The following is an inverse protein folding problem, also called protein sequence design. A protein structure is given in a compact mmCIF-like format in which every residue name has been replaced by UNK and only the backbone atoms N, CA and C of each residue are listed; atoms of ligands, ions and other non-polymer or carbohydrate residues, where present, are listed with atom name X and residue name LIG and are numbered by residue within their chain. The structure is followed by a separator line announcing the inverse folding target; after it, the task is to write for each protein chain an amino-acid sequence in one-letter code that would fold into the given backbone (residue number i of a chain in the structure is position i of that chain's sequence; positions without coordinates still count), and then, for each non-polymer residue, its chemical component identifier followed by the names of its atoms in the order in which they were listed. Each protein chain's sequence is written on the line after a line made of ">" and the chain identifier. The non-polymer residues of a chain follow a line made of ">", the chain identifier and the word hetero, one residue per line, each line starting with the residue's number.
data_IF_146092430785
#
_entry.id   IF_146092430785
#
_cell.length_a   1.000
_cell.length_b   1.000
_cell.length_c   1.000
_cell.angle_alpha   90.00
_cell.angle_beta   90.00
_cell.angle_gamma   90.00
#
_symmetry.space_group_name_H-M   'P 1'
#
loop_
_entity.id
_entity.type
_entity.pdbx_description
1 polymer ?
#
# COMPACT_ATOMS: atom_id res chain seq x y z
N UNK A 1 -16.42 2.44 -0.22
CA UNK A 1 -15.99 3.76 0.71
C UNK A 1 -17.53 4.33 0.85
N UNK A 2 -17.08 4.73 1.96
CA UNK A 2 -18.70 5.44 2.25
C UNK A 2 -18.82 7.01 2.04
N UNK A 3 -19.47 7.79 2.30
CA UNK A 3 -19.63 8.93 1.38
C UNK A 3 -18.88 9.82 2.56
N UNK A 4 -18.89 9.89 3.67
CA UNK A 4 -18.24 10.39 4.83
C UNK A 4 -16.87 10.48 4.60
N UNK A 5 -16.06 9.01 4.69
CA UNK A 5 -14.25 8.78 4.08
C UNK A 5 -14.13 9.13 2.69
N UNK A 6 -14.95 9.63 1.70
CA UNK A 6 -14.87 9.90 0.50
C UNK A 6 -14.80 11.79 0.52
N UNK A 7 -15.35 11.94 1.39
CA UNK A 7 -15.61 13.36 1.72
C UNK A 7 -14.82 14.04 2.09
N UNK A 8 -14.22 13.48 3.12
CA UNK A 8 -12.43 13.37 4.40
C UNK A 8 -11.71 13.66 3.23
N UNK A 9 -11.58 12.53 2.52
CA UNK A 9 -10.46 12.12 1.26
C UNK A 9 -10.58 13.44 0.37
N UNK A 10 -11.73 13.96 0.25
CA UNK A 10 -11.70 15.05 -1.45
C UNK A 10 -11.54 16.27 -0.71
N UNK A 11 -12.05 16.23 0.40
CA UNK A 11 -12.18 17.66 0.77
C UNK A 11 -11.55 17.91 2.14
N UNK A 12 -10.67 17.40 2.59
CA UNK A 12 -9.96 17.06 3.91
C UNK A 12 -10.07 18.43 4.78
N UNK A 13 -8.92 19.46 4.04
CA UNK A 13 -8.22 20.15 3.97
C UNK A 13 -8.90 21.31 4.48
N UNK A 14 -10.25 21.64 3.81
CA UNK A 14 -11.09 22.75 3.38
C UNK A 14 -12.42 22.90 4.62
N UNK A 15 -11.80 24.10 5.48
CA UNK A 15 -12.45 24.22 6.53
C UNK A 15 -13.25 25.18 6.43
N UNK A 16 -13.20 25.97 5.34
CA UNK A 16 -14.77 26.11 4.67
C UNK A 16 -16.12 25.49 4.37
N UNK A 17 -16.20 24.04 4.02
CA UNK A 17 -16.86 23.40 3.91
C UNK A 17 -17.67 22.53 5.09
N UNK A 18 -18.85 22.50 5.80
CA UNK A 18 -19.45 21.52 6.62
C UNK A 18 -18.89 20.13 6.33
N UNK A 19 -18.76 19.34 8.12
CA UNK A 19 -18.82 17.95 7.31
C UNK A 19 -20.31 17.20 6.53
N UNK A 20 -21.07 17.81 6.81
CA UNK A 20 -22.75 17.56 6.31
C UNK A 20 -22.35 17.87 4.58
N UNK A 21 -22.33 18.92 4.20
CA UNK A 21 -21.64 19.14 2.68
C UNK A 21 -20.65 18.41 2.31
N UNK A 22 -19.77 18.60 2.50
CA UNK A 22 -18.78 17.56 2.62
C UNK A 22 -19.02 16.08 2.06
N UNK A 23 -19.85 15.07 3.06
CA UNK A 23 -20.31 13.85 3.15
C UNK A 23 -21.96 14.24 1.66
N UNK A 24 -22.13 15.15 1.54
CA UNK A 24 -23.09 15.51 0.25
C UNK A 24 -22.61 15.83 -1.03
N UNK A 25 -21.48 16.54 -1.27
CA UNK A 25 -20.83 16.51 -2.30
C UNK A 25 -20.20 14.90 -2.66
N UNK A 26 -19.45 14.49 -1.39
CA UNK A 26 -18.80 12.99 -1.91
C UNK A 26 -20.34 12.20 -2.45
N UNK A 27 -21.09 12.16 -1.78
CA UNK A 27 -22.58 11.09 -2.30
C UNK A 27 -22.95 11.33 -3.74
N UNK A 28 -22.90 12.64 -3.86
CA UNK A 28 -23.12 12.90 -5.28
C UNK A 28 -22.06 12.09 -6.21
N UNK A 29 -20.63 12.30 -6.17
CA UNK A 29 -19.47 11.95 -7.03
C UNK A 29 -19.72 10.36 -6.73
N UNK A 30 -19.85 9.87 -5.98
CA UNK A 30 -19.96 8.63 -5.85
C UNK A 30 -21.20 8.10 -6.65
N UNK A 31 -22.33 8.63 -6.65
CA UNK A 31 -23.76 8.86 -7.37
C UNK A 31 -23.06 8.59 -8.67
N UNK A 32 -22.63 10.03 -9.17
CA UNK A 32 -22.20 10.02 -10.33
C UNK A 32 -21.39 8.46 -11.20
N UNK A 33 -20.92 8.29 -10.61
CA UNK A 33 -19.66 7.22 -10.64
C UNK A 33 -20.27 5.87 -10.87
N UNK A 34 -21.20 5.98 -9.78
CA UNK A 34 -22.00 4.82 -10.08
C UNK A 34 -23.32 4.39 -11.35
N UNK A 35 -23.92 5.49 -11.32
CA UNK A 35 -24.43 5.98 -12.52
C UNK A 35 -23.70 5.74 -13.89
N UNK A 36 -22.46 5.92 -13.89
CA UNK A 36 -21.43 6.08 -15.26
C UNK A 36 -20.99 4.63 -15.41
N UNK A 37 -21.01 3.37 -14.24
CA UNK A 37 -20.96 2.47 -14.49
C UNK A 37 -21.92 1.60 -13.88
N UNK A 38 -22.70 0.94 -14.70
CA UNK A 38 -23.89 0.34 -14.18
C UNK A 38 -23.35 -1.09 -14.62
N UNK A 39 -22.45 -1.63 -14.81
CA UNK A 39 -22.18 -2.83 -14.73
C UNK A 39 -20.90 -3.15 -13.40
N UNK A 40 -20.38 -2.44 -13.11
CA UNK A 40 -19.66 -2.13 -11.69
C UNK A 40 -20.62 -2.30 -10.53
N UNK A 41 -21.48 -1.62 -10.67
CA UNK A 41 -22.57 -1.43 -9.58
C UNK A 41 -23.49 -2.57 -9.56
N UNK A 42 -23.85 -3.25 -10.52
CA UNK A 42 -24.20 -4.50 -10.60
C UNK A 42 -23.37 -5.75 -10.09
N UNK A 43 -22.24 -5.95 -10.37
CA UNK A 43 -21.00 -6.58 -9.73
C UNK A 43 -21.29 -6.47 -8.53
N UNK A 44 -21.02 -5.62 -7.87
CA UNK A 44 -21.05 -5.18 -6.09
C UNK A 44 -22.25 -5.44 -5.55
N UNK A 45 -23.71 -6.01 -6.04
CA UNK A 45 -24.64 -5.92 -5.31
C UNK A 45 -24.43 -7.51 -5.54
N UNK A 46 -24.15 -7.82 -7.07
CA UNK A 46 -24.57 -9.60 -6.82
C UNK A 46 -23.27 -10.30 -6.32
N UNK A 47 -22.00 -9.43 -5.60
CA UNK A 47 -20.79 -10.11 -5.24
C UNK A 47 -21.84 -10.26 -3.51
N UNK A 48 -22.30 -9.04 -3.09
CA UNK A 48 -23.37 -9.00 -1.63
C UNK A 48 -24.06 -10.31 -1.32
N UNK A 49 -24.95 -10.12 -2.19
CA UNK A 49 -25.87 -11.01 -2.47
C UNK A 49 -25.70 -12.79 -2.62
N UNK A 50 -24.35 -13.16 -3.00
CA UNK A 50 -23.71 -14.03 -2.88
C UNK A 50 -22.79 -14.36 -1.55
N UNK A 51 -22.33 -13.86 -1.01
CA UNK A 51 -21.59 -13.72 -0.14
C UNK A 51 -22.54 -13.76 1.26
N UNK A 52 -23.49 -13.40 1.07
CA UNK A 52 -25.03 -13.57 2.38
C UNK A 52 -25.39 -14.97 2.21
N UNK A 53 -25.25 -15.71 0.76
CA UNK A 53 -25.25 -16.84 1.18
C UNK A 53 -24.48 -17.79 1.60
N UNK A 54 -23.37 -18.01 0.92
CA UNK A 54 -22.32 -18.86 1.39
C UNK A 54 -21.38 -18.92 1.90
N UNK A 55 -21.32 -17.70 2.77
CA UNK A 55 -20.36 -16.88 4.12
C UNK A 55 -18.99 -16.78 3.38
N UNK A 56 -18.79 -17.02 1.95
CA UNK A 56 -17.73 -16.16 1.72
C UNK A 56 -17.44 -15.73 0.55
N UNK A 57 -15.85 -14.89 0.42
CA UNK A 57 -15.95 -14.86 -1.08
C UNK A 57 -14.87 -15.40 -1.79
N UNK A 58 -14.71 -15.43 -3.35
CA UNK A 58 -13.94 -15.98 -3.97
C UNK A 58 -12.34 -14.73 -4.85
N UNK A 59 -11.16 -15.04 -4.56
CA UNK A 59 -10.83 -14.47 -6.20
C UNK A 59 -11.05 -14.95 -7.30
N UNK A 60 -10.33 -13.97 -8.09
CA UNK A 60 -10.34 -14.97 -9.74
C UNK A 60 -9.63 -16.33 -9.53
N UNK A 61 -8.72 -16.70 -9.09
CA UNK A 61 -7.98 -18.09 -9.10
C UNK A 61 -9.07 -18.78 -7.74
N UNK A 62 -10.29 -18.65 -7.18
CA UNK A 62 -10.82 -19.54 -6.51
C UNK A 62 -10.23 -19.53 -4.97
N UNK A 63 -9.62 -18.63 -4.81
CA UNK A 63 -9.16 -18.19 -2.94
C UNK A 63 -9.90 -17.90 -2.50
N UNK A 64 -10.52 -18.85 -1.69
CA UNK A 64 -11.25 -18.47 -0.62
C UNK A 64 -11.15 -17.49 0.79
N UNK A 65 -12.07 -16.57 1.09
CA UNK A 65 -12.11 -15.69 2.17
C UNK A 65 -13.18 -15.76 3.09
N UNK A 66 -13.59 -16.34 4.12
CA UNK A 66 -14.63 -16.66 4.74
C UNK A 66 -14.75 -15.56 5.87
N UNK A 67 -15.98 -14.82 5.51
CA UNK A 67 -16.78 -13.46 6.05
C UNK A 67 -17.68 -13.80 7.17
N UNK A 68 -17.33 -14.69 8.11
CA UNK A 68 -18.37 -15.17 9.74
C UNK A 68 -19.28 -13.76 9.93
N UNK A 69 -18.84 -12.57 9.71
CA UNK A 69 -20.06 -11.79 10.09
C UNK A 69 -21.12 -11.73 9.24
N UNK A 70 -20.88 -11.99 7.84
CA UNK A 70 -21.79 -11.58 6.98
C UNK A 70 -23.10 -12.56 7.15
N UNK A 71 -23.03 -13.48 7.56
CA UNK A 71 -24.34 -14.42 8.01
C UNK A 71 -25.17 -14.24 9.32
N UNK A 72 -24.31 -13.05 10.09
CA UNK A 72 -25.33 -12.60 11.03
C UNK A 72 -26.75 -12.38 11.08
N UNK A 73 -27.42 -13.04 11.96
CA UNK A 73 -28.98 -12.53 12.06
C UNK A 73 -29.65 -11.25 11.99
N UNK A 74 -30.41 -10.67 11.39
CA UNK A 74 -30.66 -9.40 10.94
C UNK A 74 -31.77 -9.58 11.94
N UNK A 75 -31.68 -8.11 13.28
CA UNK A 75 -33.07 -8.08 14.00
C UNK A 75 -33.17 -6.85 13.06
N UNK A 76 -34.73 -7.52 12.97
CA UNK A 76 -36.01 -6.31 12.16
C UNK A 76 -36.71 -5.93 13.59
N UNK A 77 -37.10 -4.27 13.76
CA UNK A 77 -37.77 -3.69 14.55
C UNK A 77 -39.13 -3.83 13.93
N UNK A 78 -39.99 -4.47 14.58
CA UNK A 78 -41.44 -3.97 14.32
C UNK A 78 -42.50 -3.88 15.17
N UNK A 79 -43.12 -2.55 15.17
CA UNK A 79 -43.65 -1.33 15.81
C UNK A 79 -44.28 -2.48 16.79
N UNK A 80 -44.79 -3.44 15.74
CA UNK A 80 -46.49 -4.12 16.56
C UNK A 80 -46.01 -5.65 17.44
N UNK A 81 -44.72 -6.43 16.71
CA UNK A 81 -44.53 -7.61 17.56
C UNK A 81 -42.83 -7.22 18.26
N UNK A 82 -42.04 -6.20 18.69
CA UNK A 82 -41.44 -5.63 19.10
C UNK A 82 -39.87 -6.15 18.10
N UNK A 83 -38.67 -6.86 18.45
CA UNK A 83 -37.67 -7.18 17.66
C UNK A 83 -38.04 -9.14 17.63
N UNK A 84 -37.72 -9.22 16.27
CA UNK A 84 -38.42 -10.95 15.87
C UNK A 84 -36.74 -11.02 15.04
N UNK A 85 -35.75 -12.08 15.81
CA UNK A 85 -35.03 -12.38 15.57
C UNK A 85 -35.20 -14.07 15.23
N UNK A 86 -34.74 -14.68 14.44
CA UNK A 86 -34.97 -16.33 13.89
C UNK A 86 -34.34 -17.18 15.17
N UNK A 87 -32.87 -16.37 15.84
CA UNK A 87 -32.44 -17.27 16.71
C UNK A 87 -32.80 -17.00 18.42
N UNK A 88 -33.37 -15.56 18.59
CA UNK A 88 -33.30 -15.19 20.40
C UNK A 88 -34.36 -13.80 19.78
N UNK A 89 -35.44 -13.68 20.72
CA UNK A 89 -36.39 -12.28 20.58
C UNK A 89 -35.28 -11.52 21.97
N UNK A 90 -34.37 -10.75 22.06
CA UNK A 90 -33.82 -9.73 22.81
C UNK A 90 -34.91 -9.32 24.05
N UNK A 91 -36.13 -9.30 23.44
CA UNK A 91 -37.11 -8.69 24.60
C UNK A 91 -37.79 -9.30 25.22
N UNK A 92 -37.64 -10.68 25.21
CA UNK A 92 -38.34 -11.97 25.55
C UNK A 92 -37.34 -12.83 26.60
N UNK A 93 -35.89 -12.66 27.09
CA UNK A 93 -35.32 -13.51 27.78
C UNK A 93 -35.43 -13.32 29.31
N UNK A 94 -36.25 -14.23 29.82
CA UNK A 94 -36.85 -14.31 31.21
C UNK A 94 -35.93 -15.34 31.87
N UNK A 95 -35.18 -16.09 31.35
CA UNK A 95 -34.66 -17.35 32.28
C UNK A 95 -33.01 -17.41 31.94
N UNK A 96 -32.13 -18.15 32.66
CA UNK A 96 -30.98 -18.66 31.92
C UNK A 96 -30.54 -19.40 31.52
N UNK A 97 -31.48 -20.07 30.74
CA UNK A 97 -31.30 -20.95 29.42
C UNK A 97 -31.21 -20.22 28.48
N UNK A 98 -32.29 -19.19 28.43
CA UNK A 98 -32.38 -18.10 27.08
C UNK A 98 -30.91 -17.38 26.95
N UNK A 99 -30.23 -17.30 27.73
CA UNK A 99 -28.79 -16.65 27.38
C UNK A 99 -27.96 -17.66 26.61
N UNK A 100 -28.28 -19.28 27.54
CA UNK A 100 -27.45 -20.44 26.35
C UNK A 100 -27.88 -19.96 25.38
N UNK A 101 -28.64 -19.67 24.68
CA UNK A 101 -29.22 -19.57 23.65
C UNK A 101 -28.39 -18.48 22.85
N UNK A 102 -28.40 -17.42 23.54
CA UNK A 102 -28.04 -16.29 22.77
C UNK A 102 -26.35 -16.69 22.13
N UNK A 103 -26.11 -16.35 20.86
CA UNK A 103 -24.82 -16.12 20.22
C UNK A 103 -23.63 -16.14 21.29
N UNK A 104 -22.72 -16.56 20.79
CA UNK A 104 -21.81 -16.31 21.70
C UNK A 104 -21.00 -14.55 21.44
N UNK A 105 -21.16 -14.24 20.36
CA UNK A 105 -20.77 -12.99 19.69
C UNK A 105 -21.73 -11.98 20.38
N UNK A 106 -23.17 -12.13 20.72
CA UNK A 106 -23.61 -11.08 21.15
C UNK A 106 -23.58 -11.36 23.08
N UNK A 107 -22.92 -12.06 23.82
CA UNK A 107 -22.22 -12.30 24.73
C UNK A 107 -21.20 -11.28 25.40
N UNK A 108 -20.19 -11.65 24.21
CA UNK A 108 -19.31 -11.02 24.08
C UNK A 108 -19.26 -9.78 23.90
N UNK A 109 -20.31 -8.83 22.81
CA UNK A 109 -20.32 -7.70 23.01
C UNK A 109 -21.00 -6.86 23.84
N UNK A 110 -21.95 -7.53 24.86
CA UNK A 110 -22.52 -7.22 25.85
C UNK A 110 -21.00 -6.93 27.65
N UNK A 111 -20.10 -8.36 27.22
CA UNK A 111 -19.10 -8.27 28.01
C UNK A 111 -18.56 -7.29 27.88
N UNK A 112 -17.76 -6.46 26.74
CA UNK A 112 -17.18 -5.54 26.57
C UNK A 112 -17.79 -3.95 26.49
N UNK A 113 -18.85 -4.10 26.98
CA UNK A 113 -19.75 -2.45 27.71
C UNK A 113 -20.10 -2.82 29.11
N UNK A 114 -19.54 -4.46 29.35
CA UNK A 114 -19.97 -4.92 30.60
C UNK A 114 -18.59 -5.12 31.74
N UNK A 115 -17.69 -4.38 31.27
CA UNK A 115 -15.95 -4.71 32.00
C UNK A 115 -15.74 -5.32 33.13
N UNK A 116 -16.97 -5.03 33.98
CA UNK A 116 -17.23 -5.30 35.47
C UNK A 116 -17.62 -6.44 35.41
N UNK A 117 -18.29 -7.30 35.13
CA UNK A 117 -18.47 -8.32 35.57
C UNK A 117 -18.06 -9.69 34.88
N UNK A 118 -17.99 -10.55 35.92
CA UNK A 118 -17.07 -11.69 35.83
C UNK A 118 -18.03 -13.09 35.93
N UNK A 119 -19.19 -12.83 35.97
CA UNK A 119 -19.90 -13.78 35.83
C UNK A 119 -21.48 -13.82 35.03
N UNK A 120 -21.78 -14.71 33.91
CA UNK A 120 -22.25 -14.87 33.25
C UNK A 120 -23.93 -14.60 33.72
N UNK A 121 -24.55 -14.78 35.16
CA UNK A 121 -25.68 -14.52 35.89
C UNK A 121 -25.64 -12.77 36.08
N UNK A 122 -24.65 -12.08 36.16
CA UNK A 122 -24.21 -10.81 35.99
C UNK A 122 -24.76 -9.99 34.73
N UNK A 123 -24.13 -11.04 33.61
CA UNK A 123 -24.62 -10.36 32.11
C UNK A 123 -26.46 -10.49 32.11
N UNK A 124 -26.60 -11.70 32.72
CA UNK A 124 -28.32 -11.86 32.34
C UNK A 124 -28.74 -10.88 33.21
N UNK A 125 -28.89 -10.51 34.53
CA UNK A 125 -28.92 -9.78 35.18
C UNK A 125 -29.05 -8.16 34.62
N UNK A 126 -27.84 -7.97 33.78
CA UNK A 126 -27.58 -6.64 32.73
C UNK A 126 -28.89 -6.46 31.46
N UNK A 127 -28.90 -7.79 30.87
CA UNK A 127 -29.79 -7.87 29.60
C UNK A 127 -31.03 -7.64 30.46
N UNK A 128 -31.68 -8.06 31.61
CA UNK A 128 -32.85 -7.18 31.62
C UNK A 128 -33.61 -6.20 32.66
N UNK A 129 -31.95 -5.41 32.89
CA UNK A 129 -31.98 -3.96 32.64
C UNK A 129 -31.79 -3.14 31.86
N UNK A 130 -31.35 -3.72 30.70
CA UNK A 130 -31.20 -2.47 29.31
C UNK A 130 -32.63 -2.26 28.87
N UNK A 131 -32.68 -0.60 28.52
CA UNK A 131 -34.07 -0.33 28.03
C UNK A 131 -34.04 -0.99 26.39
N UNK A 132 -35.26 -0.77 26.03
CA UNK A 132 -35.49 -0.89 24.85
C UNK A 132 -34.21 -0.41 23.61
N UNK A 133 -34.01 0.70 23.85
CA UNK A 133 -33.14 1.43 22.96
C UNK A 133 -31.70 0.79 22.99
N UNK A 134 -31.09 0.61 24.41
CA UNK A 134 -30.39 -0.42 24.15
C UNK A 134 -29.80 -1.50 24.13
N UNK A 135 -31.38 -2.33 24.43
CA UNK A 135 -31.28 -3.53 23.26
C UNK A 135 -31.27 -3.68 22.03
N UNK A 136 -31.27 -2.76 21.74
CA UNK A 136 -31.59 -2.73 20.13
C UNK A 136 -30.29 -2.47 19.68
N UNK A 137 -29.34 -1.06 20.23
CA UNK A 137 -28.03 -1.18 19.77
C UNK A 137 -26.94 -2.14 20.29
N UNK A 138 -27.37 -3.47 20.93
CA UNK A 138 -26.64 -4.21 21.46
C UNK A 138 -26.82 -5.68 20.91
N UNK A 139 -28.23 -5.62 20.58
CA UNK A 139 -28.27 -6.55 19.20
C UNK A 139 -28.05 -6.77 17.81
N UNK A 140 -27.92 -5.32 17.72
CA UNK A 140 -28.18 -5.14 16.02
C UNK A 140 -26.69 -5.25 15.55
N UNK A 141 -26.42 -6.37 13.94
CA UNK A 141 -25.61 -6.49 13.70
C UNK A 141 -25.64 -5.56 12.07
N UNK A 142 -26.42 -4.91 12.16
CA UNK A 142 -25.88 -4.38 10.82
C UNK A 142 -25.28 -3.46 10.21
N UNK A 143 -24.26 -2.95 11.51
CA UNK A 143 -23.11 -2.38 10.97
C UNK A 143 -21.75 -3.45 10.43
N UNK A 144 -21.69 -4.53 11.63
CA UNK A 144 -20.92 -5.76 11.26
C UNK A 144 -21.38 -6.36 9.96
N UNK A 145 -22.61 -6.78 9.42
CA UNK A 145 -22.96 -7.33 7.77
C UNK A 145 -22.43 -6.59 7.19
N UNK A 146 -22.43 -5.19 7.48
CA UNK A 146 -22.49 -3.90 6.19
C UNK A 146 -20.63 -3.73 6.17
N UNK A 147 -20.12 -4.10 7.36
CA UNK A 147 -18.54 -4.04 7.28
C UNK A 147 -18.14 -6.12 6.21
N UNK A 148 -18.88 -6.40 6.66
CA UNK A 148 -18.43 -7.54 6.07
C UNK A 148 -18.68 -7.46 4.48
N UNK A 149 -19.62 -7.08 4.11
CA UNK A 149 -20.08 -6.53 2.93
C UNK A 149 -19.00 -5.86 2.30
N UNK A 150 -18.28 -4.75 2.98
CA UNK A 150 -17.68 -3.82 2.00
C UNK A 150 -15.94 -4.89 1.74
N UNK A 151 -15.71 -5.52 3.14
CA UNK A 151 -14.86 -6.82 2.74
C UNK A 151 -15.03 -7.61 1.93
N UNK A 152 -16.26 -8.03 1.59
CA UNK A 152 -16.08 -9.38 0.90
C UNK A 152 -16.00 -8.49 -0.95
N UNK A 153 -16.03 -7.84 -1.26
CA UNK A 153 -15.70 -6.79 -2.87
C UNK A 153 -14.55 -6.49 -2.29
N UNK A 154 -14.02 -5.89 -1.40
CA UNK A 154 -12.70 -5.47 -1.64
C UNK A 154 -11.66 -7.14 -1.39
N UNK A 155 -11.95 -7.38 -1.28
CA UNK A 155 -11.27 -9.41 -0.90
C UNK A 155 -11.24 -9.79 -2.24
N UNK A 156 -12.36 -9.71 -2.78
CA UNK A 156 -12.37 -10.22 -4.24
C UNK A 156 -11.60 -9.08 -5.03
N UNK A 157 -11.40 -7.94 -5.05
CA UNK A 157 -10.55 -7.21 -6.01
C UNK A 157 -8.59 -7.18 -5.52
N UNK A 158 -8.27 -7.09 -4.21
CA UNK A 158 -7.56 -6.95 -3.41
C UNK A 158 -6.25 -8.10 -3.39
N UNK A 159 -7.46 -9.33 -2.80
CA UNK A 159 -7.13 -10.86 -3.43
C UNK A 159 -6.63 -11.40 -4.66
N UNK A 160 -7.47 -10.48 -5.55
CA UNK A 160 -6.76 -11.16 -7.23
C UNK A 160 -6.05 -10.40 -7.64
N UNK A 161 -5.61 -9.24 -7.00
CA UNK A 161 -4.47 -8.65 -7.34
C UNK A 161 -3.51 -9.45 -7.11
N UNK A 162 -3.46 -9.64 -5.54
CA UNK A 162 -2.47 -10.76 -4.73
C UNK A 162 -2.28 -11.99 -5.47
N UNK A 163 -3.40 -12.56 -5.93
CA UNK A 163 -2.77 -13.72 -6.94
C UNK A 163 -2.18 -13.47 -8.12
N UNK A 164 -2.17 -12.43 -8.92
CA UNK A 164 -1.81 -12.43 -9.79
C UNK A 164 0.29 -12.17 -9.58
N UNK A 165 -0.17 -10.97 -8.24
CA UNK A 165 1.37 -10.93 -8.15
C UNK A 165 2.07 -12.18 -7.70
N UNK A 166 1.34 -13.33 -7.20
CA UNK A 166 2.03 -14.50 -6.83
C UNK A 166 2.31 -15.21 -7.38
N UNK A 167 1.45 -15.24 -9.27
CA UNK A 167 1.79 -16.12 -10.37
C UNK A 167 2.50 -15.26 -11.14
N UNK A 168 3.11 -14.08 -11.06
CA UNK A 168 3.95 -13.17 -12.10
C UNK A 168 5.22 -13.45 -11.25
N UNK A 169 5.57 -13.75 -9.60
CA UNK A 169 6.50 -14.37 -8.87
C UNK A 169 6.66 -15.86 -9.08
N UNK A 170 6.09 -16.71 -9.31
CA UNK A 170 6.51 -18.28 -9.49
C UNK A 170 6.50 -18.67 -11.43
N UNK A 171 6.07 -17.25 -12.24
CA UNK A 171 6.56 -17.45 -13.25
C UNK A 171 8.12 -16.61 -13.40
N UNK A 172 9.04 -15.75 -12.93
CA UNK A 172 10.22 -15.01 -12.59
C UNK A 172 11.00 -16.32 -12.13
N UNK A 173 10.70 -16.98 -11.07
CA UNK A 173 11.21 -18.24 -10.63
C UNK A 173 11.56 -19.27 -11.36
N UNK A 174 10.76 -19.41 -12.03
CA UNK A 174 10.49 -20.79 -12.97
C UNK A 174 11.39 -20.22 -14.21
N UNK A 175 11.38 -19.23 -14.44
CA UNK A 175 11.96 -19.15 -15.66
C UNK A 175 13.09 -18.75 -16.21
N UNK A 176 14.00 -20.09 -16.97
CA UNK A 176 15.20 -20.23 -17.34
C UNK A 176 15.94 -18.90 -17.51
N UNK A 177 15.63 -18.26 -18.61
CA UNK A 177 16.73 -17.24 -18.79
C UNK A 177 16.82 -16.33 -17.52
N UNK A 178 15.78 -16.07 -16.39
CA UNK A 178 15.50 -15.29 -15.23
C UNK A 178 17.14 -15.89 -14.20
N UNK A 179 17.32 -17.56 -14.47
CA UNK A 179 17.77 -18.19 -13.41
C UNK A 179 19.42 -18.15 -14.11
N UNK A 180 19.17 -17.80 -15.57
CA UNK A 180 20.63 -17.97 -16.00
C UNK A 180 21.43 -16.38 -15.88
N UNK A 181 20.49 -15.60 -16.09
CA UNK A 181 20.81 -14.55 -15.38
C UNK A 181 21.45 -14.09 -14.44
N UNK A 182 21.07 -15.04 -12.85
CA UNK A 182 21.35 -14.68 -12.27
C UNK A 182 20.40 -13.86 -11.33
N UNK A 183 19.32 -13.56 -11.39
CA UNK A 183 18.30 -12.84 -11.17
C UNK A 183 17.78 -13.19 -9.66
N UNK A 184 17.19 -12.56 -8.95
CA UNK A 184 16.51 -12.88 -7.58
C UNK A 184 15.58 -12.00 -7.12
N UNK A 185 14.37 -13.05 -6.70
CA UNK A 185 13.16 -12.26 -6.35
C UNK A 185 13.67 -11.90 -4.60
N UNK A 186 13.31 -10.44 -4.26
CA UNK A 186 13.74 -9.77 -3.21
C UNK A 186 12.32 -10.19 -2.19
N UNK A 187 11.72 -9.04 -2.66
CA UNK A 187 10.17 -9.18 -2.03
C UNK A 187 9.31 -8.73 -2.53
N UNK A 188 8.00 -8.98 -2.15
CA UNK A 188 6.77 -8.21 -2.88
C UNK A 188 6.18 -7.24 -2.49
N UNK A 189 6.01 -5.99 -2.62
CA UNK A 189 5.44 -4.60 -1.74
C UNK A 189 4.43 -4.30 -2.45
N UNK A 190 2.83 -4.82 -1.96
CA UNK A 190 1.42 -4.72 -2.70
C UNK A 190 1.39 -5.54 -4.01
N UNK A 191 1.70 -4.77 -5.11
CA UNK A 191 1.47 -4.83 -6.39
C UNK A 191 2.77 -4.69 -7.24
N UNK A 192 3.76 -4.44 -6.41
CA UNK A 192 5.09 -4.69 -6.81
C UNK A 192 6.16 -5.77 -6.72
N UNK A 193 7.20 -6.28 -7.64
CA UNK A 193 8.02 -7.09 -7.37
C UNK A 193 9.43 -5.96 -7.00
N UNK A 194 10.00 -6.64 -6.43
CA UNK A 194 11.69 -5.60 -5.90
C UNK A 194 12.39 -7.07 -6.30
N UNK A 195 13.51 -6.80 -7.80
CA UNK A 195 14.29 -8.19 -8.04
C UNK A 195 15.90 -7.50 -7.86
N UNK A 196 16.53 -7.70 -7.91
CA UNK A 196 18.17 -7.69 -8.05
C UNK A 196 18.56 -8.86 -9.22
N UNK A 197 19.25 -8.08 -9.79
CA UNK A 197 20.11 -8.58 -11.50
C UNK A 197 21.21 -8.14 -11.34
N UNK A 198 22.32 -8.73 -12.15
CA UNK A 198 23.92 -8.42 -11.76
C UNK A 198 23.46 -7.23 -12.96
N UNK A 199 24.54 -6.40 -12.95
CA UNK A 199 24.33 -4.85 -13.53
C UNK A 199 24.40 -5.14 -15.22
N UNK A 200 25.52 -6.54 -15.36
CA UNK A 200 25.65 -6.85 -16.85
C UNK A 200 24.39 -6.92 -17.71
N UNK A 201 23.34 -7.35 -16.79
CA UNK A 201 22.35 -8.30 -17.21
C UNK A 201 20.72 -7.36 -17.07
N UNK A 202 20.78 -5.84 -16.66
CA UNK A 202 20.08 -5.25 -16.06
C UNK A 202 18.92 -4.93 -17.53
N UNK A 203 19.31 -5.07 -18.17
CA UNK A 203 17.95 -4.53 -19.67
C UNK A 203 17.41 -6.19 -19.39
N UNK A 204 17.91 -7.48 -19.56
CA UNK A 204 17.31 -8.62 -20.47
C UNK A 204 16.75 -8.80 -18.67
N UNK A 205 16.92 -8.11 -17.61
CA UNK A 205 16.52 -8.61 -16.50
C UNK A 205 14.87 -7.82 -16.12
N UNK A 206 14.84 -6.52 -16.81
CA UNK A 206 13.84 -5.75 -17.14
C UNK A 206 12.71 -6.01 -17.58
N UNK A 207 13.42 -6.47 -18.72
CA UNK A 207 12.44 -7.54 -20.03
C UNK A 207 11.57 -8.76 -19.53
N UNK A 208 12.48 -9.46 -18.58
CA UNK A 208 12.03 -11.05 -17.78
C UNK A 208 10.91 -10.51 -17.28
N UNK A 209 11.46 -9.51 -16.13
CA UNK A 209 10.33 -9.14 -15.18
C UNK A 209 8.62 -8.80 -15.77
N UNK A 210 8.87 -7.36 -16.32
CA UNK A 210 8.26 -6.73 -17.15
C UNK A 210 7.02 -7.88 -17.97
N UNK A 211 7.56 -8.94 -18.79
CA UNK A 211 6.97 -10.49 -19.70
C UNK A 211 6.05 -11.01 -18.25
N UNK A 212 7.15 -11.44 -17.27
CA UNK A 212 6.54 -12.16 -15.85
C UNK A 212 5.09 -11.58 -15.50
N UNK A 213 5.33 -9.91 -15.03
CA UNK A 213 4.22 -9.44 -14.35
C UNK A 213 3.24 -9.69 -15.38
N UNK A 214 3.60 -9.10 -16.31
CA UNK A 214 2.26 -8.75 -17.45
C UNK A 214 1.75 -10.50 -17.93
N UNK A 215 2.51 -11.31 -18.26
CA UNK A 215 1.76 -12.47 -18.83
C UNK A 215 1.02 -13.24 -17.18
N UNK A 216 0.94 -12.79 -16.01
CA UNK A 216 0.58 -13.23 -15.01
C UNK A 216 -0.99 -13.23 -14.97
N UNK A 217 -1.78 -12.19 -16.12
CA UNK A 217 -2.76 -11.78 -16.29
C UNK A 217 -3.64 -11.92 -17.51
N UNK A 218 -2.53 -12.54 -18.72
CA UNK A 218 -3.55 -13.26 -19.88
C UNK A 218 -4.42 -14.21 -19.73
N UNK A 219 -4.92 -14.16 -19.00
CA UNK A 219 -6.40 -15.33 -19.11
C UNK A 219 -7.41 -14.22 -18.35
N UNK A 220 -7.13 -12.92 -18.50
CA UNK A 220 -8.21 -11.59 -18.42
C UNK A 220 -8.51 -10.83 -19.91
N UNK A 221 -9.68 -10.57 -19.75
CA UNK A 221 -10.29 -10.22 -20.97
C UNK A 221 -9.24 -8.49 -21.15
N UNK A 222 -8.65 -8.56 -20.64
CA UNK A 222 -7.61 -7.46 -20.62
C UNK A 222 -6.35 -7.29 -20.54
N UNK A 223 -5.92 -6.31 -21.03
CA UNK A 223 -4.32 -6.28 -20.47
C UNK A 223 -3.59 -5.75 -19.20
N UNK A 224 -2.97 -6.52 -18.80
CA UNK A 224 -2.16 -5.58 -17.11
C UNK A 224 -1.20 -5.04 -17.79
N UNK A 225 -0.98 -4.16 -17.67
CA UNK A 225 0.71 -3.44 -18.16
C UNK A 225 1.57 -2.91 -16.84
N UNK A 226 2.69 -3.46 -16.68
CA UNK A 226 3.66 -2.85 -15.35
C UNK A 226 4.52 -1.56 -16.34
N UNK A 227 5.35 -0.90 -15.20
CA UNK A 227 6.28 -0.27 -15.41
C UNK A 227 7.63 -0.71 -14.64
N UNK A 228 8.70 -0.59 -15.02
CA UNK A 228 10.18 -1.23 -14.47
C UNK A 228 10.77 0.02 -14.19
N UNK A 229 11.22 0.01 -12.70
CA UNK A 229 12.00 1.05 -12.74
C UNK A 229 13.44 0.19 -12.60
N UNK A 230 14.60 1.22 -12.65
CA UNK A 230 15.72 0.50 -12.69
C UNK A 230 16.63 1.56 -11.23
N UNK A 231 17.11 0.51 -10.65
CA UNK A 231 17.32 1.46 -9.39
C UNK A 231 18.88 0.83 -8.63
N UNK A 232 20.24 1.45 -8.47
CA UNK A 232 21.32 0.92 -7.92
C UNK A 232 21.01 0.38 -6.26
N UNK A 233 19.78 0.83 -5.89
CA UNK A 233 19.22 0.69 -4.80
C UNK A 233 18.31 0.70 -3.96
N UNK A 234 17.31 0.40 -3.52
CA UNK A 234 16.04 0.56 -2.96
C UNK A 234 15.54 2.26 -2.83
N UNK A 235 14.62 2.89 -3.38
CA UNK A 235 14.37 4.55 -3.02
C UNK A 235 15.80 4.94 -3.89
N UNK A 236 16.53 4.25 -4.80
CA UNK A 236 17.82 5.26 -5.61
C UNK A 236 17.23 6.04 -6.58
N UNK A 237 18.05 6.75 -7.02
CA UNK A 237 17.84 7.13 -8.46
C UNK A 237 17.49 6.00 -9.56
N UNK A 238 16.98 6.36 -10.33
CA UNK A 238 17.04 5.53 -11.67
C UNK A 238 18.69 5.40 -12.50
N UNK A 239 18.79 4.45 -13.08
CA UNK A 239 20.29 4.03 -13.34
C UNK A 239 20.36 5.31 -14.57
N UNK A 240 19.38 5.43 -15.33
CA UNK A 240 19.09 6.24 -16.28
C UNK A 240 19.50 7.67 -16.17
N UNK A 241 18.98 8.11 -15.42
CA UNK A 241 19.26 9.57 -14.55
C UNK A 241 21.15 9.76 -13.89
N UNK A 242 21.46 8.48 -13.47
CA UNK A 242 22.63 8.42 -12.73
C UNK A 242 23.46 8.62 -14.04
N UNK A 243 23.08 7.76 -15.04
CA UNK A 243 24.40 7.79 -16.24
C UNK A 243 24.08 8.68 -16.49
N UNK A 244 23.29 9.22 -17.03
CA UNK A 244 23.33 10.68 -17.86
C UNK A 244 23.95 11.46 -17.69
N UNK A 245 24.48 12.06 -16.52
CA UNK A 245 25.20 12.78 -15.88
C UNK A 245 26.82 12.77 -16.69
N UNK A 246 27.43 14.37 -16.71
CA UNK A 246 28.97 14.00 -17.66
C UNK A 246 29.90 13.51 -15.88
N UNK A 247 30.42 12.80 -16.29
CA UNK A 247 31.95 12.76 -15.18
C UNK A 247 32.79 13.82 -15.34
N UNK A 248 32.75 14.20 -14.11
CA UNK A 248 33.86 15.56 -13.88
C UNK A 248 35.25 15.01 -14.01
N UNK A 249 36.27 15.63 -14.31
CA UNK A 249 37.61 15.75 -14.48
C UNK A 249 38.38 16.28 -13.06
N UNK A 250 38.15 16.85 -12.08
CA UNK A 250 38.15 17.30 -11.10
C UNK A 250 36.90 17.57 -10.20
N UNK A 251 37.04 18.36 -8.88
CA UNK A 251 36.51 18.64 -8.37
C UNK A 251 36.59 20.36 -7.94
N UNK A 252 36.95 20.72 -8.64
CA UNK A 252 36.55 22.80 -8.81
C UNK A 252 35.01 23.08 -8.59
N UNK A 253 34.70 23.12 -7.37
CA UNK A 253 33.49 23.44 -7.09
C UNK A 253 33.00 24.72 -8.04
N UNK A 254 34.06 25.71 -8.32
CA UNK A 254 33.87 27.25 -8.55
C UNK A 254 33.90 26.78 -10.51
N UNK A 255 34.11 26.16 -11.01
CA UNK A 255 34.78 25.55 -12.35
C UNK A 255 33.56 24.71 -13.12
N UNK A 256 33.24 23.38 -11.67
CA UNK A 256 32.32 22.54 -12.49
C UNK A 256 30.50 22.68 -13.20
N UNK A 257 30.42 22.32 -14.49
CA UNK A 257 29.30 22.33 -14.82
C UNK A 257 28.01 22.08 -13.82
N UNK A 258 26.88 22.48 -14.16
CA UNK A 258 25.74 22.12 -14.08
C UNK A 258 25.89 20.40 -13.83
N UNK A 259 25.71 19.68 -14.99
CA UNK A 259 25.93 18.23 -15.12
C UNK A 259 26.96 17.79 -14.34
N UNK A 260 28.14 18.22 -14.48
CA UNK A 260 29.06 17.45 -13.61
C UNK A 260 28.88 17.86 -12.01
N UNK A 261 28.40 18.63 -11.18
CA UNK A 261 27.56 18.60 -10.12
C UNK A 261 26.36 17.98 -9.83
N UNK A 262 25.38 17.67 -11.05
CA UNK A 262 24.46 16.11 -10.47
C UNK A 262 25.11 14.90 -10.52
N UNK A 263 26.14 14.88 -11.76
CA UNK A 263 26.69 13.78 -11.30
C UNK A 263 27.25 13.29 -9.87
N UNK A 264 28.03 14.28 -9.15
CA UNK A 264 28.77 14.14 -8.23
C UNK A 264 27.49 14.17 -6.54
N UNK A 265 26.66 14.60 -7.15
CA UNK A 265 25.08 14.93 -6.05
C UNK A 265 24.92 13.44 -6.02
N UNK A 266 24.42 13.02 -7.44
CA UNK A 266 23.75 11.40 -7.77
C UNK A 266 24.75 10.29 -6.59
N UNK A 267 25.94 10.56 -6.94
CA UNK A 267 26.42 9.30 -6.85
C UNK A 267 26.48 9.26 -4.82
N UNK A 268 26.77 10.94 -4.13
CA UNK A 268 26.92 10.53 -3.10
C UNK A 268 25.38 10.67 -2.60
N UNK A 269 24.34 10.91 -3.36
CA UNK A 269 22.97 10.39 -3.26
C UNK A 269 23.08 9.15 -2.67
N UNK A 270 23.22 8.10 -3.82
CA UNK A 270 23.57 6.77 -3.57
C UNK A 270 24.06 6.13 -2.70
N UNK A 271 25.15 6.96 -2.08
CA UNK A 271 26.36 6.67 -0.45
C UNK A 271 24.98 7.57 0.40
N UNK A 272 23.90 7.89 0.74
CA UNK A 272 22.93 8.12 1.91
C UNK A 272 23.06 9.57 1.81
N UNK A 273 24.21 10.51 1.19
CA UNK A 273 24.08 11.73 1.86
C UNK A 273 22.82 12.63 1.04
N UNK A 274 22.56 13.00 1.73
CA UNK A 274 20.97 14.36 1.55
C UNK A 274 21.67 15.75 1.00
N UNK A 275 20.83 16.09 0.41
CA UNK A 275 21.01 17.69 -0.42
C UNK A 275 19.35 18.43 -0.09
N UNK A 276 20.05 20.09 0.12
CA UNK A 276 18.85 20.10 -0.09
C UNK A 276 17.93 20.68 -1.38
N UNK A 277 15.93 20.69 -0.95
CA UNK A 277 16.02 20.27 -1.89
C UNK A 277 15.69 22.07 -2.37
N UNK A 278 16.21 22.84 -3.40
CA UNK A 278 15.85 23.96 -4.26
C UNK A 278 14.11 24.03 -4.63
N UNK A 279 13.38 24.98 -4.27
CA UNK A 279 12.24 25.42 -5.00
C UNK A 279 12.49 26.25 -5.93
N UNK A 280 11.64 25.60 -7.04
CA UNK A 280 11.16 25.97 -8.43
C UNK A 280 11.17 28.33 -8.39
N UNK A 281 11.53 28.64 -9.57
CA UNK A 281 11.60 30.82 -9.02
C UNK A 281 10.14 30.52 -8.34
N UNK A 282 9.02 30.26 -9.18
CA UNK A 282 7.44 30.26 -8.73
C UNK A 282 7.04 30.10 -7.20
N UNK A 283 8.01 28.87 -6.73
CA UNK A 283 7.87 29.01 -5.02
C UNK A 283 7.41 27.60 -5.24
N UNK A 284 7.26 26.68 -6.45
CA UNK A 284 7.21 25.68 -6.43
C UNK A 284 7.81 24.33 -5.61
N UNK A 285 7.40 23.33 -5.88
CA UNK A 285 7.84 22.01 -5.47
C UNK A 285 8.34 21.41 -6.17
N UNK A 286 10.15 21.50 -6.93
CA UNK A 286 10.81 20.57 -7.83
C UNK A 286 10.12 19.30 -7.69
N UNK A 287 9.79 18.74 -8.94
CA UNK A 287 9.94 17.12 -9.03
C UNK A 287 11.04 16.40 -10.05
N UNK A 288 10.63 15.01 -10.05
CA UNK A 288 11.68 13.92 -10.30
C UNK A 288 13.36 13.90 -9.46
N UNK A 289 14.17 13.81 -10.15
CA UNK A 289 15.71 14.36 -9.27
C UNK A 289 15.84 15.32 -8.29
N UNK A 290 15.19 16.45 -8.90
CA UNK A 290 15.74 17.52 -8.31
C UNK A 290 14.84 17.70 -7.34
N UNK A 291 13.40 16.77 -6.81
CA UNK A 291 13.16 16.90 -5.39
C UNK A 291 13.91 15.76 -4.37
N UNK A 292 14.80 15.11 -4.88
CA UNK A 292 15.93 14.41 -4.40
C UNK A 292 16.98 15.34 -3.91
N UNK A 293 17.03 16.73 -4.37
CA UNK A 293 18.44 17.69 -3.63
C UNK A 293 19.08 17.18 -4.78
N UNK A 294 19.23 16.52 -6.46
CA UNK A 294 20.13 16.47 -7.16
C UNK A 294 19.61 17.50 -8.49
N UNK A 295 20.02 18.75 -8.36
CA UNK A 295 19.65 20.25 -8.71
C UNK A 295 20.32 20.63 -9.23
N UNK A 296 22.11 20.05 -9.69
CA UNK A 296 23.01 21.21 -10.12
C UNK A 296 23.80 22.33 -9.53
N UNK A 297 23.23 22.64 -8.57
CA UNK A 297 23.93 23.81 -7.59
C UNK A 297 24.93 23.07 -6.79
N UNK A 298 25.87 23.76 -6.34
CA UNK A 298 26.93 23.41 -5.50
C UNK A 298 26.18 24.54 -4.06
N UNK A 299 26.36 23.51 -3.24
CA UNK A 299 25.72 23.69 -1.92
C UNK A 299 26.97 23.40 -0.76
N UNK A 300 26.96 24.17 0.28
CA UNK A 300 28.17 23.77 1.20
C UNK A 300 28.00 22.52 2.03
N UNK A 301 26.31 22.10 1.85
CA UNK A 301 25.92 20.46 2.10
C UNK A 301 26.94 19.77 1.07
N UNK A 302 26.81 19.71 -0.50
CA UNK A 302 27.59 19.05 -1.02
C UNK A 302 29.43 19.46 -0.98
N UNK A 303 29.79 20.43 -0.23
CA UNK A 303 30.99 20.73 -0.44
C UNK A 303 31.43 19.37 0.67
N UNK A 304 30.29 19.79 2.12
CA UNK A 304 30.82 18.66 3.28
C UNK A 304 30.86 17.14 2.66
N UNK A 305 29.50 17.27 2.00
CA UNK A 305 29.63 15.45 1.80
C UNK A 305 30.73 14.56 0.95
N UNK A 306 31.43 15.87 0.18
CA UNK A 306 32.32 15.31 -0.64
C UNK A 306 33.48 14.65 0.24
N UNK A 307 34.29 16.12 0.93
CA UNK A 307 34.84 15.96 1.95
C UNK A 307 34.59 14.79 3.11
N UNK A 308 33.10 14.45 3.53
CA UNK A 308 33.21 13.40 4.16
C UNK A 308 33.55 12.30 3.71
N UNK A 309 32.99 11.92 2.45
CA UNK A 309 33.19 11.08 1.39
C UNK A 309 34.44 10.54 1.56
N UNK A 310 35.32 11.43 0.94
CA UNK A 310 36.43 11.43 1.27
C UNK A 310 37.69 11.22 2.20
N UNK A 311 37.03 11.57 3.19
CA UNK A 311 37.89 11.31 4.81
C UNK A 311 37.58 9.60 5.62
N UNK A 312 36.28 9.26 4.80
CA UNK A 312 35.71 7.51 5.25
C UNK A 312 36.70 6.99 4.45
N UNK A 313 36.71 7.27 2.64
CA UNK A 313 37.73 5.74 2.43
C UNK A 313 39.41 6.37 2.43
N UNK A 314 39.40 7.28 3.03
CA UNK A 314 40.94 7.99 2.81
C UNK A 314 41.57 7.95 1.62
N UNK A 315 40.78 8.70 0.80
CA UNK A 315 41.44 9.49 -0.79
C UNK A 315 41.93 10.59 -1.01
N UNK A 316 42.83 10.34 -1.01
CA UNK A 316 43.79 11.83 -1.56
C UNK A 316 43.72 12.57 -2.65
N UNK A 317 43.32 12.31 -3.55
CA UNK A 317 43.03 12.90 -4.93
C UNK A 317 41.30 13.16 -5.42
N UNK A 318 41.07 14.15 -6.54
CA UNK A 318 40.41 14.25 -6.89
C UNK A 318 39.67 12.91 -7.64
N UNK A 319 40.74 12.55 -8.78
CA UNK A 319 40.50 11.36 -9.47
C UNK A 319 40.28 9.88 -8.68
N UNK A 320 41.01 9.41 -7.53
CA UNK A 320 40.67 8.77 -6.56
C UNK A 320 39.28 8.54 -5.95
N UNK A 321 39.01 10.14 -5.38
CA UNK A 321 37.11 9.79 -5.01
C UNK A 321 36.53 9.93 -6.32
N UNK A 322 36.43 10.44 -7.44
CA UNK A 322 35.65 10.30 -8.41
C UNK A 322 35.67 8.84 -9.23
N UNK A 323 36.77 8.02 -9.52
CA UNK A 323 36.72 6.80 -9.82
C UNK A 323 36.03 5.64 -8.70
N UNK A 324 36.85 6.05 -7.06
CA UNK A 324 35.97 5.47 -6.47
C UNK A 324 34.73 5.03 -6.19
N UNK A 325 33.52 6.42 -6.32
CA UNK A 325 32.28 6.46 -6.03
C UNK A 325 31.66 6.29 -7.70
N UNK A 326 32.37 6.65 -8.76
CA UNK A 326 31.50 5.84 -9.62
C UNK A 326 31.78 4.09 -9.55
N UNK A 327 32.74 3.38 -9.44
CA UNK A 327 33.11 2.25 -9.43
C UNK A 327 32.05 1.47 -8.31
N UNK A 328 31.87 2.46 -7.16
CA UNK A 328 31.17 1.74 -5.98
C UNK A 328 29.32 1.95 -6.31
N UNK A 329 29.33 3.18 -7.30
CA UNK A 329 27.81 3.09 -7.23
C UNK A 329 27.20 2.05 -8.35
N UNK A 330 28.48 2.08 -9.25
CA UNK A 330 27.57 1.77 -10.51
C UNK A 330 27.70 -0.10 -10.49
N UNK A 331 29.14 -0.30 -9.60
CA UNK A 331 29.42 -1.81 -9.88
C UNK A 331 28.93 -2.59 -8.23
N UNK A 332 28.79 -1.74 -7.03
CA UNK A 332 28.81 -1.91 -6.13
C UNK A 332 30.32 -2.37 -5.19
N UNK A 333 31.43 -2.48 -6.49
CA UNK A 333 32.72 -3.31 -5.71
C UNK A 333 33.30 -1.66 -5.07
N UNK A 334 33.65 -1.62 -3.30
CA UNK A 334 34.47 -1.18 -3.25
C UNK A 334 36.05 -0.67 -3.64
N UNK A 335 36.63 0.08 -4.25
CA UNK A 335 37.93 -0.21 -4.63
C UNK A 335 39.10 0.65 -3.38
N UNK A 336 39.86 -0.25 -3.53
CA UNK A 336 41.01 -0.27 -2.22
C UNK A 336 42.05 0.84 -2.78
N UNK A 337 42.51 1.64 -1.71
CA UNK A 337 43.94 2.35 -2.01
C UNK A 337 44.99 2.32 -3.10
N UNK A 338 45.34 0.52 -3.21
CA UNK A 338 46.19 0.52 -4.03
C UNK A 338 45.53 0.18 -5.34
N UNK A 339 44.49 -0.54 -5.76
CA UNK A 339 43.48 -0.07 -6.98
C UNK A 339 43.65 0.77 -7.92
N UNK A 340 43.26 1.92 -6.83
CA UNK A 340 43.10 3.52 -7.04
C UNK A 340 44.45 3.98 -7.57
N UNK A 341 45.67 3.43 -7.29
CA UNK A 341 46.86 4.10 -7.53
C UNK A 341 47.78 3.67 -8.38
N UNK A 342 47.09 2.45 -9.12
CA UNK A 342 47.60 1.30 -10.50
C UNK A 342 47.03 2.25 -11.38
#
# INVERSE_FOLDING_TARGET
>A
MEAKSLGEKIFGDDDSISEEEKTAQAKKVFDAVMTGFPVLKKAIADCRARVKQVGYTETILGRRRHLPNIQLPVYEFKPEKGYINPDVDPMNIDTLEDINEIPQRIKDALYKELTSYKYMGQVYKRIRQLSEEERIKVFNNSSKIAEAEREAWNATIQGSAADLTKMAMLRLETDPEWIEIGGRLILPVHDELIVEVPFEHREKGAEILKRSMEQAGNFLPFTISCDIEMTFRWYGLEVDDILSFDKPNNLDFDTMSESNVKWLQSRLFEQGYVFPVIKNPDGSKPIGIAAKGINGVVTDELKAATLAYRALYGLKSDEQLIEHIDVLVTTGKCLTLEELSS
#
